data_IF_313038395408
#
_entry.id   IF_313038395408
#
_cell.length_a   1.000
_cell.length_b   1.000
_cell.length_c   1.000
_cell.angle_alpha   90.00
_cell.angle_beta   90.00
_cell.angle_gamma   90.00
#
_symmetry.space_group_name_H-M   'P 1'
#
loop_
_entity.id
_entity.type
_entity.pdbx_description
1 polymer ?
#
# COMPACT_ATOMS: atom_id res chain seq x y z
N UNK A 1 -8.88 17.21 30.64
CA UNK A 1 -8.84 16.19 29.56
C UNK A 1 -9.86 15.81 29.57
N UNK A 2 -10.04 15.67 28.21
CA UNK A 2 -12.00 15.12 27.81
C UNK A 2 -12.22 13.63 28.11
N UNK A 3 -13.09 13.45 28.97
CA UNK A 3 -13.59 12.13 28.46
C UNK A 3 -13.83 11.66 27.18
N UNK A 4 -13.78 11.82 26.34
CA UNK A 4 -13.65 11.86 24.99
C UNK A 4 -12.85 11.18 24.27
N UNK A 5 -11.79 11.67 24.73
CA UNK A 5 -10.47 11.39 23.86
C UNK A 5 -10.23 9.83 23.94
N UNK A 6 -9.88 9.32 24.54
CA UNK A 6 -9.59 8.10 24.68
C UNK A 6 -11.15 6.90 23.70
N UNK A 7 -11.50 7.37 23.27
CA UNK A 7 -12.96 6.94 22.80
C UNK A 7 -12.62 7.12 21.50
N UNK A 8 -12.56 8.43 20.84
CA UNK A 8 -12.20 8.46 19.95
C UNK A 8 -11.10 8.51 19.16
N UNK A 9 -9.90 7.83 19.56
CA UNK A 9 -8.77 7.35 19.62
C UNK A 9 -8.48 6.03 19.26
N UNK A 10 -9.46 5.03 20.30
CA UNK A 10 -9.59 3.92 20.32
C UNK A 10 -10.42 3.47 18.68
N UNK A 11 -11.96 4.11 18.32
CA UNK A 11 -12.59 4.05 17.36
C UNK A 11 -11.44 4.35 16.05
N UNK A 12 -10.50 5.30 15.77
CA UNK A 12 -10.12 5.60 14.66
C UNK A 12 -8.75 4.74 14.78
N UNK A 13 -8.10 3.59 15.56
CA UNK A 13 -7.71 2.87 15.56
C UNK A 13 -7.76 1.25 15.41
N UNK A 14 -9.11 1.15 15.76
CA UNK A 14 -10.16 -0.06 15.14
C UNK A 14 -10.29 0.17 13.39
N UNK A 15 -10.49 1.42 13.16
CA UNK A 15 -10.67 1.73 11.84
C UNK A 15 -9.83 1.41 11.15
N UNK A 16 -8.58 2.28 11.30
CA UNK A 16 -7.24 1.98 10.74
C UNK A 16 -6.72 0.62 10.43
N UNK A 17 -6.70 -0.09 11.42
CA UNK A 17 -6.68 -1.78 11.65
C UNK A 17 -7.68 -2.43 10.56
N UNK A 18 -8.85 -1.81 10.84
CA UNK A 18 -9.45 -2.80 10.07
C UNK A 18 -9.21 -2.86 8.44
N UNK A 19 -8.74 -1.40 7.92
CA UNK A 19 -9.02 -1.08 6.79
C UNK A 19 -7.73 -1.74 6.54
N UNK A 20 -6.28 -1.75 6.97
CA UNK A 20 -5.27 -2.29 6.77
C UNK A 20 -5.25 -3.74 6.52
N UNK A 21 -6.10 -4.40 7.79
CA UNK A 21 -6.53 -6.19 7.24
C UNK A 21 -7.54 -6.30 6.43
N UNK A 22 -8.25 -6.06 6.08
CA UNK A 22 -9.23 -5.37 4.54
C UNK A 22 -8.44 -5.21 3.47
N UNK A 23 -6.98 -4.33 3.43
CA UNK A 23 -6.37 -4.54 2.34
C UNK A 23 -5.46 -5.55 2.27
N UNK A 24 -4.90 -5.90 3.23
CA UNK A 24 -3.49 -7.21 3.16
C UNK A 24 -4.17 -8.48 3.03
N UNK A 25 -5.14 -8.78 3.73
CA UNK A 25 -5.17 -10.58 3.86
C UNK A 25 -5.57 -10.46 2.72
N UNK A 26 -6.45 -9.58 1.93
CA UNK A 26 -6.70 -10.14 0.62
C UNK A 26 -5.57 -10.60 -0.36
N UNK A 27 -4.71 -9.28 -0.05
CA UNK A 27 -3.61 -9.64 -1.19
C UNK A 27 -2.39 -10.60 -0.95
N UNK A 28 -2.55 -11.33 0.57
CA UNK A 28 -1.45 -12.72 0.99
C UNK A 28 -2.55 -13.49 0.77
N UNK A 29 -3.56 -13.49 0.69
CA UNK A 29 -4.63 -14.73 0.10
C UNK A 29 -4.31 -15.22 -1.06
N UNK A 30 -4.76 -13.88 -1.82
CA UNK A 30 -4.82 -14.31 -3.41
C UNK A 30 -3.45 -14.10 -4.31
N UNK A 31 -2.50 -13.31 -3.56
CA UNK A 31 -1.34 -13.09 -4.12
C UNK A 31 0.18 -13.88 -4.09
N UNK A 32 -0.06 -14.06 -2.39
CA UNK A 32 1.18 -14.88 -2.04
C UNK A 32 1.58 -16.61 -1.66
N UNK A 33 0.87 -17.19 -2.58
CA UNK A 33 0.77 -18.39 -3.18
C UNK A 33 1.47 -18.34 -4.81
N UNK A 34 1.55 -17.51 -5.45
CA UNK A 34 1.71 -17.45 -6.96
C UNK A 34 2.96 -16.53 -7.24
N UNK A 35 4.03 -17.42 -6.95
CA UNK A 35 5.77 -17.02 -6.87
C UNK A 35 6.13 -17.11 -8.30
N UNK A 36 5.47 -17.12 -9.31
CA UNK A 36 6.11 -16.88 -11.03
C UNK A 36 6.18 -15.39 -11.14
N UNK A 37 4.94 -14.91 -10.50
CA UNK A 37 5.09 -13.20 -11.09
C UNK A 37 5.46 -12.51 -9.78
N UNK A 38 4.57 -12.74 -9.00
CA UNK A 38 4.45 -12.19 -7.46
C UNK A 38 5.77 -12.57 -7.22
N UNK A 39 6.76 -11.98 -6.80
CA UNK A 39 8.20 -12.40 -6.45
C UNK A 39 7.77 -12.20 -4.45
N UNK A 40 8.10 -13.61 -4.09
CA UNK A 40 8.24 -13.47 -2.59
C UNK A 40 8.46 -11.91 -2.02
N UNK A 41 9.25 -11.33 -2.67
CA UNK A 41 9.55 -9.55 -2.69
C UNK A 41 8.78 -8.87 -2.37
N UNK A 42 7.61 -9.01 -3.08
CA UNK A 42 6.79 -8.22 -3.73
C UNK A 42 5.64 -8.08 -2.13
N UNK A 43 5.73 -9.18 -1.82
CA UNK A 43 4.53 -9.72 -1.04
C UNK A 43 5.07 -9.79 0.59
N UNK A 44 5.93 -9.38 1.01
CA UNK A 44 7.33 -8.97 1.72
C UNK A 44 7.19 -7.18 1.69
N UNK A 45 7.19 -6.61 0.41
CA UNK A 45 7.47 -5.44 0.71
C UNK A 45 6.15 -4.45 0.91
N UNK A 46 5.14 -5.22 0.06
CA UNK A 46 3.64 -4.31 0.25
C UNK A 46 3.44 -5.20 2.11
N UNK A 47 3.19 -6.31 2.56
CA UNK A 47 3.05 -6.61 4.06
C UNK A 47 4.41 -5.60 5.14
N UNK A 48 5.32 -5.32 4.42
CA UNK A 48 5.61 -4.66 5.32
C UNK A 48 5.89 -2.97 5.38
N UNK A 49 5.17 -2.47 3.77
CA UNK A 49 4.57 -1.13 3.86
C UNK A 49 3.37 -1.11 5.03
N UNK A 50 2.41 -1.97 4.98
CA UNK A 50 1.51 -1.57 5.88
C UNK A 50 2.51 -1.98 7.23
N UNK A 51 2.71 -2.80 7.44
CA UNK A 51 3.60 -2.75 8.92
C UNK A 51 3.54 -1.81 9.67
N UNK A 52 4.92 -0.98 8.30
CA UNK A 52 5.89 0.37 8.60
C UNK A 52 4.68 1.49 8.86
N UNK A 53 3.26 1.29 7.93
CA UNK A 53 2.12 2.19 8.36
C UNK A 53 1.48 2.18 9.36
N UNK A 54 0.92 0.67 10.28
CA UNK A 54 0.46 0.58 11.68
C UNK A 54 1.40 0.83 12.74
N UNK A 55 2.97 0.86 12.30
CA UNK A 55 3.83 1.68 13.59
C UNK A 55 4.02 2.74 13.58
N UNK A 56 4.28 3.50 12.95
CA UNK A 56 4.15 5.06 12.50
C UNK A 56 2.65 5.45 12.98
N UNK A 57 2.05 5.25 12.54
CA UNK A 57 0.62 5.87 13.41
C UNK A 57 0.48 5.36 15.26
N UNK A 58 0.99 3.96 15.45
CA UNK A 58 0.70 3.67 16.74
C UNK A 58 1.80 4.53 17.73
N UNK A 59 3.02 5.03 16.95
CA UNK A 59 3.91 6.04 17.47
C UNK A 59 3.41 7.84 18.00
N UNK A 60 2.48 7.83 16.19
CA UNK A 60 2.02 9.21 16.42
C UNK A 60 0.66 9.65 17.41
N UNK A 61 -0.02 8.59 17.48
CA UNK A 61 -1.32 8.03 18.25
C UNK A 61 -0.89 8.23 20.09
N UNK A 62 0.33 7.32 20.15
CA UNK A 62 0.95 7.00 21.81
C UNK A 62 1.73 8.53 21.90
N UNK A 63 2.64 8.70 21.18
CA UNK A 63 3.20 10.30 21.43
C UNK A 63 2.50 11.14 22.25
N UNK A 64 1.35 11.47 20.76
CA UNK A 64 0.33 12.79 21.17
C UNK A 64 -0.27 13.03 22.24
N UNK A 65 -0.60 12.32 22.89
CA UNK A 65 -1.35 12.13 24.23
C UNK A 65 -0.38 12.15 25.29
N UNK A 66 0.97 11.69 25.73
CA UNK A 66 1.29 11.59 26.71
C UNK A 66 2.62 13.08 26.50
N UNK A 67 2.82 13.66 24.99
CA UNK A 67 3.27 15.58 24.77
C UNK A 67 1.44 16.03 25.66
N UNK A 68 0.42 15.91 25.21
CA UNK A 68 -0.51 16.95 25.84
C UNK A 68 -0.42 16.73 27.05
N UNK A 69 -0.40 15.52 27.69
CA UNK A 69 -0.66 15.01 29.03
C UNK A 69 0.26 15.92 29.95
N UNK A 70 1.35 15.92 29.78
CA UNK A 70 2.96 16.52 30.21
C UNK A 70 2.76 17.88 30.40
N UNK A 71 2.63 18.56 28.91
CA UNK A 71 2.31 20.18 28.69
C UNK A 71 1.13 20.46 29.55
N UNK A 72 -0.09 19.54 29.60
CA UNK A 72 -0.89 20.53 30.86
C UNK A 72 -0.52 20.47 32.33
N UNK A 73 0.21 19.62 32.79
CA UNK A 73 0.77 19.68 33.80
C UNK A 73 1.98 20.27 34.22
N UNK A 74 2.48 20.75 32.71
CA UNK A 74 3.72 22.13 33.24
C UNK A 74 3.40 23.24 32.75
N UNK A 75 3.41 24.33 33.78
CA UNK A 75 2.93 25.48 33.73
C UNK A 75 4.28 26.59 33.05
N UNK A 76 5.12 25.72 32.41
CA UNK A 76 6.49 26.29 32.26
C UNK A 76 6.75 25.87 31.01
N UNK A 77 7.97 26.81 30.32
CA UNK A 77 8.65 26.91 29.13
C UNK A 77 8.96 25.53 28.75
N UNK A 78 9.37 25.19 29.25
CA UNK A 78 9.32 23.67 28.93
C UNK A 78 8.17 22.93 27.60
N UNK A 79 7.18 23.59 27.38
CA UNK A 79 6.12 23.74 26.76
C UNK A 79 6.79 23.87 25.12
N UNK A 80 8.18 24.58 25.18
CA UNK A 80 8.64 24.86 23.65
C UNK A 80 9.61 24.03 24.12
N UNK A 81 10.06 22.95 24.48
CA UNK A 81 10.80 21.47 23.74
C UNK A 81 9.49 20.64 23.21
N UNK A 82 8.22 20.46 23.75
CA UNK A 82 7.30 19.72 22.99
C UNK A 82 7.20 20.06 21.46
N UNK A 83 7.30 21.30 20.74
CA UNK A 83 7.43 21.70 19.44
C UNK A 83 8.52 21.30 18.48
N UNK A 84 9.76 20.96 19.12
CA UNK A 84 10.55 20.76 18.37
C UNK A 84 10.38 19.17 18.53
N UNK A 85 10.04 18.31 19.46
CA UNK A 85 9.88 16.70 19.66
C UNK A 85 8.50 16.52 18.70
N UNK A 86 7.49 17.27 18.56
CA UNK A 86 6.30 16.84 17.47
C UNK A 86 7.29 17.50 16.30
N UNK A 87 7.79 18.08 15.78
CA UNK A 87 8.20 18.16 14.03
C UNK A 87 9.58 17.34 13.93
N UNK A 88 10.00 16.90 14.75
CA UNK A 88 10.89 15.81 14.57
C UNK A 88 10.52 14.27 14.45
N UNK A 89 9.64 14.05 14.82
CA UNK A 89 8.34 12.59 15.37
C UNK A 89 7.86 13.48 13.08
N UNK A 90 7.02 14.26 13.35
CA UNK A 90 6.88 14.21 12.09
C UNK A 90 7.82 13.98 10.60
N UNK A 91 8.63 14.87 10.73
CA UNK A 91 10.00 14.74 10.18
C UNK A 91 10.52 13.16 9.59
N UNK A 92 10.58 12.85 10.78
CA UNK A 92 10.85 11.39 10.95
C UNK A 92 9.86 10.39 10.14
N UNK A 93 8.80 10.26 10.37
CA UNK A 93 7.35 9.72 10.04
C UNK A 93 7.65 10.07 8.76
N UNK A 94 7.74 10.96 7.84
CA UNK A 94 7.66 11.64 6.58
C UNK A 94 8.56 11.33 5.79
N UNK A 95 9.76 10.85 6.40
CA UNK A 95 11.10 10.52 5.34
C UNK A 95 11.30 8.77 5.58
N UNK A 96 10.69 7.92 6.43
CA UNK A 96 10.39 6.69 6.59
C UNK A 96 9.52 6.72 5.52
N UNK A 97 8.12 7.19 5.60
CA UNK A 97 7.18 6.69 4.82
C UNK A 97 7.67 7.00 3.32
N UNK A 98 8.24 7.84 3.13
CA UNK A 98 9.06 8.23 1.65
C UNK A 98 9.80 7.29 0.98
N UNK A 99 10.95 6.95 2.33
CA UNK A 99 11.51 5.55 1.69
C UNK A 99 11.02 4.10 1.45
N UNK A 100 9.88 3.81 2.28
CA UNK A 100 9.05 3.08 1.85
C UNK A 100 8.20 3.18 0.67
N UNK A 101 7.75 4.03 0.13
CA UNK A 101 7.43 3.76 -1.24
C UNK A 101 7.93 4.17 -2.50
N UNK A 102 9.38 4.71 -1.87
CA UNK A 102 10.26 4.26 -3.54
C UNK A 102 10.55 3.24 -3.31
N UNK A 103 10.91 2.07 -2.51
CA UNK A 103 11.34 1.34 -2.66
C UNK A 103 9.74 -0.04 -2.69
N UNK A 104 8.66 0.50 -2.75
CA UNK A 104 7.29 -0.17 -3.21
C UNK A 104 7.60 -0.21 -4.21
N UNK A 105 7.71 1.42 -5.29
CA UNK A 105 7.75 1.74 -6.62
C UNK A 105 8.68 1.05 -7.11
N UNK A 106 10.20 1.10 -6.70
CA UNK A 106 11.07 0.23 -7.14
C UNK A 106 10.73 -1.33 -7.51
N UNK A 107 10.60 -2.20 -6.44
CA UNK A 107 10.26 -3.74 -7.00
C UNK A 107 8.67 -4.18 -7.78
N UNK A 108 7.35 -2.62 -7.66
CA UNK A 108 6.58 -2.88 -8.78
C UNK A 108 7.11 -2.59 -9.80
N UNK A 109 8.83 -1.76 -10.14
CA UNK A 109 8.84 -1.78 -11.61
C UNK A 109 9.42 -2.94 -12.00
N UNK A 110 10.52 -3.20 -11.09
CA UNK A 110 10.84 -4.90 -11.43
C UNK A 110 10.04 -5.99 -11.84
N UNK A 111 8.66 -5.98 -11.10
CA UNK A 111 7.96 -7.00 -11.27
C UNK A 111 6.83 -6.93 -12.82
N UNK A 112 7.03 -5.66 -13.31
CA UNK A 112 6.12 -5.45 -14.17
C UNK A 112 7.46 -5.71 -15.89
N UNK A 113 8.90 -5.34 -15.51
CA UNK A 113 9.59 -5.76 -16.38
C UNK A 113 10.51 -7.18 -16.20
N UNK A 114 9.85 -7.82 -15.50
CA UNK A 114 9.82 -9.22 -15.36
C UNK A 114 8.52 -10.02 -15.89
N UNK A 115 7.36 -9.24 -15.83
CA UNK A 115 6.45 -9.70 -16.57
C UNK A 115 6.24 -9.38 -18.20
N UNK A 116 7.44 -8.62 -18.33
CA UNK A 116 7.24 -8.42 -19.79
C UNK A 116 8.29 -9.37 -20.11
N UNK A 117 9.26 -9.81 -19.29
CA UNK A 117 10.31 -10.71 -19.80
C UNK A 117 9.63 -11.93 -20.54
N UNK A 118 8.51 -12.07 -19.31
CA UNK A 118 7.99 -13.93 -19.17
C UNK A 118 6.92 -13.52 -20.63
N UNK A 119 6.49 -12.54 -20.99
CA UNK A 119 5.55 -12.43 -21.97
C UNK A 119 6.39 -12.52 -23.51
N UNK A 120 7.70 -11.70 -23.83
CA UNK A 120 8.56 -11.92 -24.86
C UNK A 120 9.16 -13.08 -25.02
N UNK A 121 9.10 -14.68 -23.93
CA UNK A 121 9.67 -15.66 -23.88
C UNK A 121 8.74 -16.28 -24.42
N UNK A 122 7.69 -16.02 -23.89
CA UNK A 122 6.02 -16.56 -24.75
C UNK A 122 5.97 -17.06 -26.08
N UNK A 123 6.38 -15.53 -26.88
CA UNK A 123 6.12 -15.75 -28.54
C UNK A 123 7.88 -15.81 -28.83
N UNK A 124 9.16 -15.78 -27.99
CA UNK A 124 10.29 -16.31 -28.84
C UNK A 124 10.67 -17.42 -28.51
N UNK A 125 10.43 -18.27 -27.08
CA UNK A 125 11.10 -19.66 -27.19
C UNK A 125 9.70 -21.02 -26.45
N UNK A 126 8.59 -20.19 -27.19
CA UNK A 126 7.57 -20.76 -26.63
C UNK A 126 7.43 -21.65 -25.26
N UNK A 127 7.72 -20.31 -24.07
CA UNK A 127 7.61 -20.83 -22.67
C UNK A 127 5.86 -20.61 -22.49
N UNK A 128 5.79 -21.91 -21.53
CA UNK A 128 4.67 -22.30 -20.76
C UNK A 128 4.30 -21.43 -20.11
N UNK A 129 5.16 -20.59 -19.01
CA UNK A 129 5.20 -19.86 -17.86
C UNK A 129 3.85 -18.81 -18.06
N UNK A 130 4.09 -18.22 -19.49
CA UNK A 130 2.61 -16.78 -19.54
C UNK A 130 1.30 -17.80 -19.42
N UNK A 131 1.54 -18.53 -19.93
CA UNK A 131 -0.16 -19.22 -20.25
C UNK A 131 -0.70 -19.98 -18.59
N UNK A 132 0.59 -20.42 -17.86
CA UNK A 132 -0.20 -20.93 -16.73
C UNK A 132 -0.60 -19.49 -15.94
N UNK A 133 0.13 -18.01 -16.16
CA UNK A 133 0.05 -17.34 -15.28
C UNK A 133 -1.45 -16.85 -15.75
N UNK A 134 -1.59 -16.63 -17.33
CA UNK A 134 -3.30 -15.99 -17.73
C UNK A 134 -4.41 -17.24 -16.57
N UNK A 135 -3.99 -18.11 -17.21
CA UNK A 135 -5.20 -19.04 -16.18
C UNK A 135 -5.37 -18.95 -14.55
N UNK A 136 -3.96 -18.67 -14.12
CA UNK A 136 -3.95 -18.25 -12.66
C UNK A 136 -5.00 -17.03 -12.27
N UNK A 137 -4.26 -15.48 -12.74
CA UNK A 137 -4.84 -14.91 -12.73
C UNK A 137 -6.24 -14.15 -13.57
N UNK A 138 -6.63 -15.12 -13.71
CA UNK A 138 -8.29 -14.81 -14.93
C UNK A 138 -8.14 -13.63 -15.87
N UNK A 139 -6.71 -13.47 -16.46
CA UNK A 139 -6.44 -12.44 -16.98
C UNK A 139 -6.39 -12.58 -18.75
N UNK A 140 -5.92 -12.09 -19.59
CA UNK A 140 -5.29 -12.44 -20.74
C UNK A 140 -4.38 -11.01 -21.50
N UNK A 141 -3.70 -11.43 -22.45
CA UNK A 141 -2.30 -10.65 -22.66
C UNK A 141 -1.81 -9.70 -21.54
N UNK A 142 -0.88 -8.58 -21.83
CA UNK A 142 -0.25 -7.84 -21.31
C UNK A 142 -1.35 -6.77 -20.78
N UNK A 143 -1.82 -6.01 -22.15
CA UNK A 143 -2.71 -5.46 -21.92
C UNK A 143 -3.65 -5.94 -21.88
N UNK A 144 -3.74 -6.86 -23.24
CA UNK A 144 -5.50 -7.33 -23.57
C UNK A 144 -5.29 -8.19 -24.45
N UNK A 145 -6.83 -9.57 -24.52
CA UNK A 145 -6.23 -10.08 -25.94
C UNK A 145 -5.63 -9.56 -27.17
N UNK A 146 -5.91 -8.67 -27.27
CA UNK A 146 -5.70 -7.86 -28.82
C UNK A 146 -4.29 -8.23 -28.13
N UNK A 147 -3.18 -7.82 -27.82
CA UNK A 147 -1.59 -7.98 -27.68
C UNK A 147 -1.58 -9.47 -28.73
N UNK A 148 -2.49 -10.34 -28.50
CA UNK A 148 -1.96 -11.43 -29.42
C UNK A 148 -1.87 -11.54 -30.78
N UNK A 149 -2.66 -10.95 -30.90
CA UNK A 149 -3.27 -10.23 -32.52
C UNK A 149 -2.49 -9.54 -32.87
N UNK A 150 -1.34 -8.79 -32.23
CA UNK A 150 -0.30 -7.75 -32.36
C UNK A 150 1.09 -8.64 -33.09
N UNK A 151 1.13 -9.79 -32.26
CA UNK A 151 1.57 -10.83 -32.67
C UNK A 151 1.53 -11.58 -33.70
N UNK A 152 0.21 -11.63 -33.98
CA UNK A 152 -0.34 -12.47 -35.19
C UNK A 152 -0.89 -13.82 -34.42
N UNK A 153 -1.04 -14.09 -33.76
CA UNK A 153 -1.02 -15.26 -32.78
C UNK A 153 -2.83 -15.50 -32.45
N UNK A 154 -3.61 -16.70 -32.50
CA UNK A 154 -4.73 -16.90 -32.16
C UNK A 154 -4.49 -16.70 -30.85
N UNK A 155 -5.61 -16.01 -30.41
CA UNK A 155 -6.02 -15.31 -28.74
C UNK A 155 -6.59 -16.90 -28.12
N UNK A 156 -5.59 -17.32 -26.97
CA UNK A 156 -6.16 -18.94 -26.31
C UNK A 156 -7.54 -19.01 -26.33
N UNK A 157 -7.81 -20.32 -26.28
CA UNK A 157 -9.17 -20.76 -25.50
C UNK A 157 -9.40 -20.68 -24.01
N UNK A 158 -8.66 -20.41 -23.04
CA UNK A 158 -8.97 -19.60 -21.65
C UNK A 158 -8.70 -18.21 -21.48
N UNK A 159 -8.32 -17.45 -22.00
CA UNK A 159 -9.18 -16.18 -22.06
C UNK A 159 -10.49 -15.91 -22.34
N UNK A 160 -11.43 -16.62 -22.93
CA UNK A 160 -13.18 -16.75 -23.20
C UNK A 160 -13.74 -17.05 -22.21
N UNK A 161 -13.79 -16.32 -21.62
CA UNK A 161 -14.92 -16.21 -20.65
C UNK A 161 -16.43 -16.16 -21.28
N UNK A 162 -17.18 -16.75 -20.88
CA UNK A 162 -18.81 -17.16 -22.09
C UNK A 162 -19.29 -16.06 -22.36
N UNK A 163 -18.90 -14.80 -22.75
CA UNK A 163 -19.24 -13.45 -23.14
C UNK A 163 -18.66 -11.84 -22.91
N UNK A 164 -17.40 -12.49 -21.87
CA UNK A 164 -16.69 -10.69 -21.91
C UNK A 164 -15.43 -11.15 -21.95
N UNK A 165 -14.31 -9.85 -22.78
CA UNK A 165 -12.89 -10.11 -22.58
C UNK A 165 -12.40 -9.80 -21.86
N UNK A 166 -12.09 -10.64 -21.31
CA UNK A 166 -10.95 -11.02 -19.96
C UNK A 166 -10.01 -9.63 -20.01
N UNK A 167 -9.64 -9.02 -18.38
CA UNK A 167 -8.84 -8.17 -18.40
C UNK A 167 -7.63 -7.76 -18.49
N UNK A 168 -6.77 -7.40 -19.13
CA UNK A 168 -5.10 -7.36 -19.15
C UNK A 168 -4.54 -7.66 -17.90
N UNK A 169 -3.14 -8.80 -18.19
CA UNK A 169 -3.02 -9.29 -16.81
C UNK A 169 -1.88 -7.72 -15.94
N UNK A 170 -1.38 -6.56 -16.86
CA UNK A 170 -0.55 -5.54 -16.46
C UNK A 170 -1.38 -4.72 -15.73
N UNK A 171 -2.76 -4.25 -16.36
CA UNK A 171 -4.02 -3.84 -15.73
C UNK A 171 -4.55 -4.51 -14.03
N UNK A 172 -4.03 -5.64 -13.83
CA UNK A 172 -4.51 -6.08 -12.85
C UNK A 172 -2.98 -6.11 -11.14
N UNK A 173 -1.61 -5.88 -12.11
CA UNK A 173 -0.95 -5.18 -11.37
C UNK A 173 -0.90 -3.89 -11.49
N UNK A 174 -1.21 -2.75 -11.95
CA UNK A 174 -1.40 -1.56 -11.81
C UNK A 174 -2.52 -1.27 -10.85
N UNK A 175 -3.51 -1.65 -11.40
CA UNK A 175 -4.59 -1.03 -10.18
C UNK A 175 -4.73 -1.67 -8.92
N UNK A 176 -3.97 -2.76 -8.32
CA UNK A 176 -3.96 -3.16 -7.26
C UNK A 176 -2.43 -2.28 -6.34
N UNK A 177 -2.06 -2.15 -7.40
CA UNK A 177 -0.32 -1.05 -6.93
C UNK A 177 -1.06 0.36 -6.73
N UNK A 178 -1.47 1.04 -7.82
CA UNK A 178 -1.87 2.04 -7.45
C UNK A 178 -3.07 2.39 -6.56
N UNK A 179 -4.20 1.15 -6.40
CA UNK A 179 -4.73 1.30 -4.97
C UNK A 179 -3.90 1.78 -3.54
N UNK A 180 -2.95 0.79 -3.50
CA UNK A 180 -2.31 0.62 -2.30
C UNK A 180 -0.94 2.27 -1.95
N UNK A 181 -0.58 2.57 -3.53
CA UNK A 181 -0.33 4.08 -3.48
C UNK A 181 -0.80 5.32 -3.13
N UNK A 182 -2.19 4.93 -3.47
CA UNK A 182 -3.56 5.92 -3.08
C UNK A 182 -4.17 6.12 -1.87
N UNK A 183 -4.17 4.19 -1.31
CA UNK A 183 -4.36 4.20 0.07
C UNK A 183 -3.03 4.81 1.80
N UNK A 184 -1.98 4.49 0.95
CA UNK A 184 -0.66 4.91 1.35
C UNK A 184 -0.79 6.79 1.86
N UNK A 185 -0.62 7.44 0.56
CA UNK A 185 -1.25 8.81 0.75
C UNK A 185 -2.51 9.38 1.22
N UNK A 186 -3.52 8.48 1.25
CA UNK A 186 -4.35 8.73 2.05
C UNK A 186 -4.42 8.50 3.95
N UNK A 187 -3.69 7.58 4.27
CA UNK A 187 -3.54 7.76 5.57
C UNK A 187 -2.43 8.67 5.91
N UNK A 188 -1.16 9.10 5.11
CA UNK A 188 -0.11 10.04 5.15
C UNK A 188 -1.11 11.35 5.49
N UNK A 189 -1.96 11.86 4.75
CA UNK A 189 -3.17 12.91 4.73
C UNK A 189 -3.84 12.92 5.86
N UNK A 190 -4.32 11.44 6.06
CA UNK A 190 -5.26 11.59 7.83
C UNK A 190 -4.76 11.86 8.88
N UNK A 191 -3.06 11.30 8.49
CA UNK A 191 -2.19 11.44 9.97
C UNK A 191 -1.73 13.27 10.05
N UNK A 192 -1.54 13.49 9.40
CA UNK A 192 -1.24 15.24 9.00
C UNK A 192 -2.58 16.18 9.37
N UNK A 193 -3.65 15.40 9.06
CA UNK A 193 -4.43 16.23 9.27
C UNK A 193 -5.51 16.21 10.77
N UNK A 194 -5.41 14.98 11.44
CA UNK A 194 -5.07 14.37 13.09
C UNK A 194 -4.51 15.54 13.36
N UNK A 195 -2.87 15.32 13.07
CA UNK A 195 -2.18 16.33 13.82
C UNK A 195 -2.24 17.70 13.66
N UNK A 196 -3.09 18.62 12.88
CA UNK A 196 -3.48 19.65 12.81
C UNK A 196 -4.26 20.28 13.84
N UNK A 197 -5.10 19.03 13.23
CA UNK A 197 -6.71 19.64 14.14
C UNK A 197 -6.34 19.54 15.88
N UNK A 198 -5.41 18.36 16.35
CA UNK A 198 -5.19 18.67 17.49
C UNK A 198 -3.76 19.54 18.01
N UNK A 199 -3.50 20.00 16.89
CA UNK A 199 -2.94 21.73 17.21
C UNK A 199 -3.29 22.94 17.36
N UNK A 200 -4.59 22.63 16.90
CA UNK A 200 -5.34 23.70 16.65
C UNK A 200 -6.26 24.10 18.01
N UNK A 201 -6.32 22.57 18.51
CA UNK A 201 -7.63 22.57 20.13
C UNK A 201 -6.30 23.29 21.31
N UNK A 202 -5.12 23.33 21.31
CA UNK A 202 -3.97 23.89 21.89
C UNK A 202 -4.20 25.62 21.74
N UNK A 203 -4.86 26.62 20.86
CA UNK A 203 -4.63 27.91 20.32
C UNK A 203 -6.08 28.27 21.30
N UNK A 204 -6.84 27.64 21.72
CA UNK A 204 -8.29 28.43 22.61
C UNK A 204 -8.32 28.04 23.86
#
# INVERSE_FOLDING_TARGET
MSKHFPRIAAATYGLIIAIILRSVIPFIMVHGQDTKIYSERLTLAVTGFFLSVLSVMSIIITIFPISTGLASLTDNWIVFGYIPLLILTINWSCRYFKRRVLELGGIVQESKAKMQQIWWNYFNYNDTTWTQLEKSFHCCGSEGPRDYLEFLQRIPSHCYAPHLLTRGCGDLISDKIVALHRIGFFIIAASILIQIIQSNQFKE
#
